data_IF_457309979131
#
_entry.id   IF_457309979131
#
_cell.length_a   1.000
_cell.length_b   1.000
_cell.length_c   1.000
_cell.angle_alpha   90.00
_cell.angle_beta   90.00
_cell.angle_gamma   90.00
#
_symmetry.space_group_name_H-M   'P 1'
#
loop_
_entity.id
_entity.type
_entity.pdbx_description
1 polymer ?
#
# COMPACT_ATOMS: atom_id res chain seq x y z
N UNK A 1 18.75 -0.47 -13.01
CA UNK A 1 18.84 -1.69 -13.71
C UNK A 1 19.92 -2.24 -13.95
N UNK A 2 21.27 -1.37 -14.01
CA UNK A 2 22.61 -2.23 -14.51
C UNK A 2 23.05 -3.79 -13.94
N UNK A 3 22.33 -4.40 -13.12
CA UNK A 3 23.03 -5.55 -12.40
C UNK A 3 21.95 -6.42 -12.40
N UNK A 4 21.13 -6.94 -13.27
CA UNK A 4 20.35 -8.32 -13.53
C UNK A 4 19.86 -8.21 -11.96
N UNK A 5 18.85 -7.19 -10.71
CA UNK A 5 18.59 -7.33 -9.61
C UNK A 5 16.88 -7.32 -9.48
N UNK A 6 16.40 -7.95 -9.19
CA UNK A 6 14.85 -7.56 -8.52
C UNK A 6 15.31 -6.38 -7.53
N UNK A 7 13.96 -5.69 -7.88
CA UNK A 7 13.85 -4.20 -6.56
C UNK A 7 12.73 -4.41 -5.91
N UNK A 8 12.46 -4.85 -4.87
CA UNK A 8 10.75 -4.65 -3.86
C UNK A 8 10.90 -3.40 -3.41
N UNK A 9 10.08 -2.96 -3.22
CA UNK A 9 9.09 -1.92 -3.17
C UNK A 9 8.01 -1.94 -2.16
N UNK A 10 8.36 -1.34 -0.71
CA UNK A 10 7.36 -1.77 0.05
C UNK A 10 6.72 -0.53 0.10
N UNK A 11 5.48 0.14 -0.28
CA UNK A 11 4.85 0.93 -0.10
C UNK A 11 3.67 0.73 0.88
N UNK A 12 3.91 -0.18 2.07
CA UNK A 12 2.86 -0.21 3.12
C UNK A 12 2.35 1.18 3.93
N UNK A 13 2.97 2.36 3.74
CA UNK A 13 2.46 3.42 4.29
C UNK A 13 2.29 4.37 3.42
N UNK A 14 2.09 4.32 1.85
CA UNK A 14 1.94 5.20 0.64
C UNK A 14 1.15 6.08 1.02
N UNK A 15 -0.08 5.30 2.06
CA UNK A 15 -1.37 6.64 1.79
C UNK A 15 -1.54 7.32 3.48
N UNK A 16 -0.49 7.20 4.34
CA UNK A 16 -0.11 7.62 5.55
C UNK A 16 0.56 8.57 5.48
N UNK A 17 0.70 9.79 4.04
CA UNK A 17 1.31 10.93 4.53
C UNK A 17 0.99 12.56 5.22
N UNK A 18 1.26 13.00 5.96
CA UNK A 18 0.98 14.49 6.75
C UNK A 18 0.61 15.09 5.53
N UNK A 19 1.29 15.15 4.30
CA UNK A 19 0.77 16.31 3.35
C UNK A 19 0.13 15.63 1.84
N UNK A 20 -1.25 16.29 1.80
CA UNK A 20 -2.23 16.05 0.54
C UNK A 20 -1.29 16.56 -0.93
N UNK A 21 -0.48 17.79 -0.90
CA UNK A 21 0.01 18.74 -1.54
C UNK A 21 1.18 18.75 -1.39
N UNK A 22 2.19 18.79 -2.79
CA UNK A 22 3.86 19.58 -2.43
C UNK A 22 4.70 17.90 -2.75
N UNK A 23 5.56 18.19 -2.57
CA UNK A 23 6.65 17.04 -2.16
C UNK A 23 5.93 16.01 -1.35
N UNK A 24 5.19 15.07 -1.85
CA UNK A 24 4.52 13.91 -1.07
C UNK A 24 5.34 12.72 -1.62
N UNK A 25 4.21 11.65 -1.52
CA UNK A 25 4.79 10.43 -1.60
C UNK A 25 4.54 10.11 -3.32
N UNK A 26 5.38 9.59 -4.08
CA UNK A 26 5.27 9.40 -5.29
C UNK A 26 5.63 7.57 -5.54
N UNK A 27 4.49 6.92 -5.75
CA UNK A 27 4.74 5.51 -5.66
C UNK A 27 5.80 5.07 -7.43
N UNK A 28 6.36 4.07 -7.39
CA UNK A 28 7.29 3.41 -7.86
C UNK A 28 6.47 3.15 -9.32
N UNK A 29 4.88 2.76 -9.28
CA UNK A 29 4.20 2.97 -10.40
C UNK A 29 4.12 4.26 -11.08
N UNK A 30 4.00 5.16 -10.49
CA UNK A 30 4.43 6.97 -11.04
C UNK A 30 5.21 6.85 -11.46
N UNK A 31 6.49 6.80 -10.78
CA UNK A 31 7.65 6.86 -11.05
C UNK A 31 8.36 6.25 -12.27
N UNK A 32 8.05 5.05 -12.53
CA UNK A 32 8.26 4.22 -13.92
C UNK A 32 6.99 4.16 -14.86
N UNK A 33 6.18 5.50 -14.81
CA UNK A 33 5.15 5.12 -15.59
C UNK A 33 4.09 3.90 -16.12
N UNK A 34 3.98 3.03 -14.84
CA UNK A 34 3.48 1.41 -14.97
C UNK A 34 4.31 0.69 -15.76
N UNK A 35 5.58 1.06 -15.77
CA UNK A 35 6.50 -0.06 -16.28
C UNK A 35 7.71 -0.73 -15.68
N UNK A 36 7.11 -1.34 -15.09
CA UNK A 36 7.33 -1.78 -13.91
C UNK A 36 8.81 -2.93 -14.55
N UNK A 37 8.51 -3.38 -15.61
CA UNK A 37 9.14 -5.03 -16.02
C UNK A 37 9.25 -5.70 -15.11
N UNK A 38 10.12 -6.60 -15.30
CA UNK A 38 9.91 -7.98 -15.05
C UNK A 38 11.32 -7.88 -13.34
N UNK A 39 11.83 -6.86 -13.31
CA UNK A 39 12.39 -6.60 -12.60
C UNK A 39 12.06 -5.50 -10.97
N UNK A 40 11.06 -4.79 -10.84
CA UNK A 40 10.01 -4.20 -10.24
C UNK A 40 9.13 -5.03 -9.60
N UNK A 41 8.77 -4.79 -8.39
CA UNK A 41 7.70 -5.23 -7.72
C UNK A 41 7.11 -4.80 -6.31
N UNK A 42 5.92 -4.05 -6.32
CA UNK A 42 5.58 -3.22 -5.61
C UNK A 42 4.91 -4.17 -4.10
N UNK A 43 4.84 -3.96 -3.42
CA UNK A 43 4.22 -4.22 -2.16
C UNK A 43 3.25 -3.20 -1.65
N UNK A 44 1.66 -3.68 -0.86
CA UNK A 44 1.27 -2.59 -0.27
C UNK A 44 0.11 -3.96 0.54
N UNK A 45 -0.40 -2.78 1.74
CA UNK A 45 -1.29 -3.59 2.42
C UNK A 45 -1.91 -2.75 3.54
N UNK A 46 -3.14 -3.25 4.25
CA UNK A 46 -4.34 -2.36 4.78
C UNK A 46 -3.81 -2.16 6.20
N UNK A 47 -3.07 -2.82 6.59
CA UNK A 47 -1.98 -3.04 8.00
C UNK A 47 -1.86 -1.84 8.42
N UNK A 48 -1.34 -0.63 7.20
CA UNK A 48 -1.01 0.90 8.01
C UNK A 48 -1.99 1.86 7.41
N UNK A 49 -1.96 1.93 6.40
CA UNK A 49 -2.63 2.88 5.62
C UNK A 49 -4.44 2.96 6.33
N UNK A 50 -4.78 1.79 6.21
CA UNK A 50 -6.29 1.47 6.85
C UNK A 50 -6.28 1.24 8.49
N UNK A 51 -5.28 1.33 9.40
CA UNK A 51 -5.28 0.38 10.52
C UNK A 51 -5.94 -0.83 10.96
N UNK A 52 -5.58 -1.50 9.65
CA UNK A 52 -6.32 -2.75 9.79
C UNK A 52 -5.33 -3.91 9.56
N UNK A 53 -4.65 -3.67 11.12
CA UNK A 53 -3.62 -5.02 10.85
C UNK A 53 -3.96 -6.60 10.92
N UNK A 54 -5.16 -6.60 11.95
CA UNK A 54 -5.73 -7.68 11.82
C UNK A 54 -6.54 -8.74 10.72
N UNK A 55 -6.84 -7.67 9.82
CA UNK A 55 -7.15 -8.17 8.68
C UNK A 55 -6.47 -8.70 8.04
N UNK A 56 -5.27 -8.56 7.77
CA UNK A 56 -4.35 -9.62 7.08
C UNK A 56 -4.65 -9.50 5.35
N UNK A 57 -4.94 -8.50 5.17
CA UNK A 57 -4.70 -8.16 3.60
C UNK A 57 -3.66 -7.67 3.11
N UNK A 58 -2.81 -8.12 2.07
CA UNK A 58 -1.80 -7.85 1.33
C UNK A 58 -1.95 -7.72 0.18
N UNK A 59 -0.75 -7.39 -0.58
CA UNK A 59 -1.11 -7.33 -2.33
C UNK A 59 0.44 -7.14 -2.48
N UNK A 60 0.72 -8.11 -3.74
CA UNK A 60 1.63 -7.83 -4.37
C UNK A 60 1.41 -7.59 -5.59
N UNK A 61 1.93 -6.11 -6.33
CA UNK A 61 1.75 -6.42 -8.12
C UNK A 61 2.80 -5.91 -8.41
N UNK A 62 3.34 -7.35 -9.71
CA UNK A 62 3.99 -7.14 -10.69
C UNK A 62 3.83 -7.65 -11.89
N UNK A 63 4.60 -7.03 -12.67
CA UNK A 63 4.29 -7.75 -13.92
C UNK A 63 5.15 -8.61 -14.85
N UNK A 64 5.82 -9.47 -13.55
CA UNK A 64 6.74 -10.62 -13.61
C UNK A 64 5.52 -11.66 -13.48
N UNK A 65 5.11 -12.09 -15.36
CA UNK A 65 3.84 -13.30 -15.23
C UNK A 65 4.63 -14.33 -14.38
N UNK A 66 5.92 -14.94 -14.49
CA UNK A 66 6.89 -15.86 -13.89
C UNK A 66 6.44 -15.88 -12.25
N UNK A 67 6.64 -14.60 -11.57
CA UNK A 67 6.76 -14.91 -10.30
C UNK A 67 4.55 -14.50 -9.74
N UNK A 68 3.80 -13.97 -11.00
CA UNK A 68 2.99 -14.38 -10.70
C UNK A 68 2.09 -15.65 -10.56
N UNK A 69 2.80 -16.37 -11.39
CA UNK A 69 1.86 -17.92 -11.58
C UNK A 69 3.08 -18.45 -10.14
N UNK A 70 3.95 -18.37 -9.81
CA UNK A 70 4.58 -18.92 -8.37
C UNK A 70 3.49 -18.59 -7.30
N UNK A 71 3.74 -17.21 -7.46
CA UNK A 71 2.46 -16.60 -6.23
C UNK A 71 1.66 -17.47 -5.91
N UNK A 72 0.74 -17.48 -7.08
CA UNK A 72 -0.67 -18.43 -7.54
C UNK A 72 -0.46 -19.80 -6.95
N UNK A 73 0.30 -20.46 -6.75
CA UNK A 73 0.83 -21.84 -6.32
C UNK A 73 1.04 -21.68 -5.31
N UNK A 74 1.25 -20.99 -4.14
CA UNK A 74 1.78 -20.53 -2.94
C UNK A 74 0.93 -19.88 -1.96
N UNK A 75 -0.04 -19.34 -3.12
CA UNK A 75 -1.14 -18.72 -2.27
C UNK A 75 -1.73 -19.43 -1.43
N UNK A 76 -2.09 -20.63 -1.56
CA UNK A 76 -2.84 -21.51 -0.26
C UNK A 76 -2.91 -21.29 1.07
N UNK A 77 -1.49 -21.12 0.96
CA UNK A 77 -1.24 -20.90 2.22
C UNK A 77 -0.77 -19.56 3.24
N UNK A 78 -1.00 -18.62 2.38
CA UNK A 78 -1.27 -16.98 2.78
C UNK A 78 -2.35 -16.49 2.15
N UNK A 79 -3.11 -17.02 1.46
CA UNK A 79 -4.37 -16.49 0.86
C UNK A 79 -5.00 -15.58 1.94
N UNK A 80 -5.77 -14.42 1.65
CA UNK A 80 -6.81 -13.63 1.98
C UNK A 80 -8.01 -14.59 2.31
N UNK A 81 -8.84 -14.73 3.59
CA UNK A 81 -9.89 -15.44 3.81
C UNK A 81 -11.17 -14.96 2.92
N UNK A 82 -12.11 -16.15 2.58
CA UNK A 82 -13.15 -15.17 1.45
C UNK A 82 -14.24 -14.13 2.06
N UNK A 83 -14.27 -14.04 3.35
CA UNK A 83 -15.15 -13.10 4.09
C UNK A 83 -14.59 -11.68 4.29
N UNK A 84 -13.02 -11.89 4.59
CA UNK A 84 -12.25 -10.74 4.53
C UNK A 84 -11.82 -10.42 2.80
N UNK A 85 -11.93 -10.90 2.12
CA UNK A 85 -11.96 -10.91 0.65
C UNK A 85 -13.03 -9.75 -0.02
N UNK A 86 -14.30 -10.53 0.55
CA UNK A 86 -15.78 -9.46 0.00
C UNK A 86 -15.87 -8.15 1.22
N UNK A 87 -15.35 -8.30 2.19
CA UNK A 87 -15.21 -6.64 2.91
C UNK A 87 -14.12 -6.02 2.14
N UNK A 88 -12.73 -6.51 1.88
CA UNK A 88 -12.14 -5.37 1.18
C UNK A 88 -12.74 -4.94 -0.43
N UNK A 89 -12.90 -5.90 -0.87
CA UNK A 89 -13.67 -5.25 -2.05
C UNK A 89 -15.10 -4.07 -1.79
N UNK A 90 -16.14 -4.34 -0.85
CA UNK A 90 -17.18 -3.38 -0.74
C UNK A 90 -16.31 -1.88 -0.32
N UNK A 91 -15.38 -2.27 0.96
CA UNK A 91 -14.78 -1.16 1.22
C UNK A 91 -13.79 -0.26 0.33
N UNK A 92 -13.63 -1.47 -1.06
CA UNK A 92 -12.58 -0.55 -2.09
C UNK A 92 -13.14 0.10 -3.05
N UNK A 93 -14.53 -0.37 -3.22
CA UNK A 93 -15.53 -0.09 -4.71
C UNK A 93 -16.44 1.43 -3.63
N UNK A 94 -16.31 1.82 -2.20
CA UNK A 94 -16.60 2.83 -2.21
C UNK A 94 -16.03 4.06 -2.12
N UNK A 95 -15.68 4.57 -3.29
CA UNK A 95 -14.71 6.00 -3.41
C UNK A 95 -14.90 6.65 -2.39
N UNK A 96 -16.22 7.43 -1.97
CA UNK A 96 -16.69 8.09 -0.85
C UNK A 96 -16.28 7.89 0.35
N UNK A 97 -16.53 6.90 1.02
CA UNK A 97 -15.54 6.18 2.15
C UNK A 97 -14.11 6.19 1.90
N UNK A 98 -13.69 5.83 1.61
CA UNK A 98 -11.92 5.62 1.04
C UNK A 98 -11.73 7.33 0.77
N UNK A 99 -12.07 8.05 0.34
CA UNK A 99 -11.91 9.89 0.29
C UNK A 99 -11.61 9.55 1.71
N UNK A 100 -12.88 9.87 2.16
CA UNK A 100 -13.48 10.63 3.42
C UNK A 100 -12.38 9.65 4.78
N UNK A 101 -12.45 8.76 4.56
CA UNK A 101 -11.16 8.03 5.59
C UNK A 101 -9.93 8.17 5.51
N UNK A 102 -9.11 8.46 4.25
CA UNK A 102 -8.12 9.09 4.20
C UNK A 102 -8.06 10.36 4.38
N UNK A 103 -8.37 11.11 3.95
CA UNK A 103 -8.46 12.65 4.31
C UNK A 103 -8.42 12.67 5.81
N UNK A 104 -9.96 12.03 6.31
CA UNK A 104 -9.50 12.33 8.00
C UNK A 104 -8.16 11.58 8.32
N UNK A 105 -7.82 10.57 8.49
CA UNK A 105 -6.43 9.91 8.48
C UNK A 105 -5.27 10.81 8.65
N UNK A 106 -5.62 11.40 7.11
CA UNK A 106 -4.12 12.64 7.07
C UNK A 106 -4.36 13.40 8.29
N UNK A 107 -5.58 14.04 8.42
CA UNK A 107 -5.61 14.75 9.44
C UNK A 107 -5.36 14.66 10.56
N UNK A 108 -5.41 13.71 11.24
CA UNK A 108 -5.55 13.20 12.61
C UNK A 108 -4.25 12.67 12.84
N UNK A 109 -3.30 12.11 11.70
CA UNK A 109 -1.93 11.94 11.94
C UNK A 109 -0.90 12.90 11.92
N UNK A 110 -1.03 13.96 11.14
CA UNK A 110 -0.65 15.01 11.55
C UNK A 110 -0.63 16.24 12.78
N UNK A 111 -2.12 15.77 13.03
CA UNK A 111 -2.64 16.39 14.73
C UNK A 111 -1.31 15.97 15.24
N UNK A 112 -1.52 14.51 15.80
CA UNK A 112 -0.38 13.47 16.51
C UNK A 112 0.77 13.69 16.17
N UNK A 113 1.33 13.83 15.21
CA UNK A 113 2.71 14.54 14.74
C UNK A 113 3.26 15.65 15.64
N UNK A 114 2.32 16.39 15.17
CA UNK A 114 2.56 18.05 15.81
C UNK A 114 2.72 18.26 17.42
N UNK A 115 1.23 17.57 17.73
CA UNK A 115 1.53 17.14 19.11
C UNK A 115 3.35 16.68 19.84
N UNK A 116 3.47 15.00 19.04
CA UNK A 116 4.85 14.46 19.57
C UNK A 116 5.67 15.53 19.19
N UNK A 117 5.95 16.29 18.09
CA UNK A 117 6.79 17.12 18.33
C UNK A 117 6.84 18.46 18.69
N UNK A 118 6.16 19.05 19.32
CA UNK A 118 6.09 20.28 20.30
C UNK A 118 6.30 20.36 21.88
N UNK A 119 6.51 18.99 22.12
CA UNK A 119 7.00 18.25 23.67
C UNK A 119 8.29 18.20 23.47
N UNK A 120 9.10 17.59 22.05
CA UNK A 120 10.31 17.39 22.23
C UNK A 120 11.32 18.91 21.40
N UNK A 121 10.98 20.28 21.66
CA UNK A 121 11.21 21.18 21.60
C UNK A 121 11.34 21.62 22.87
#
# INVERSE_FOLDING_TARGET
>A
RGHDMHVIVDEIYALSTHKKTGHGFESVMRVLDNKLGNDVHMLWAFSKDFGASGFRIGTIYSQNEMLMDAMGNISIFTAVSHPMQALAADMMNDDAFVDTFLDEARLRLRKSYDICTSVLD
#
